data_IF_852103412094
#
_entry.id   IF_852103412094
#
_cell.length_a   1.000
_cell.length_b   1.000
_cell.length_c   1.000
_cell.angle_alpha   90.00
_cell.angle_beta   90.00
_cell.angle_gamma   90.00
#
_symmetry.space_group_name_H-M   'P 1'
#
loop_
_entity.id
_entity.type
_entity.pdbx_description
1 polymer ?
#
# COMPACT_ATOMS: atom_id res chain seq x y z
N UNK A 1 6.09 -1.20 -1.62
CA UNK A 1 6.49 -1.44 -3.00
C UNK A 1 8.19 -1.90 -3.04
N UNK A 2 8.42 -1.21 -4.14
CA UNK A 2 9.81 -1.59 -4.46
C UNK A 2 10.24 -2.82 -4.51
N UNK A 3 11.43 -3.09 -4.03
CA UNK A 3 12.44 -4.62 -3.24
C UNK A 3 11.39 -5.06 -2.01
N UNK A 4 11.11 -4.13 -1.65
CA UNK A 4 9.59 -4.57 -0.60
C UNK A 4 8.92 -5.44 -0.97
N UNK A 5 8.51 -5.34 -2.01
CA UNK A 5 7.46 -6.31 -2.95
C UNK A 5 8.01 -6.77 -4.05
N UNK A 6 9.15 -6.86 -4.16
CA UNK A 6 9.61 -8.02 -5.09
C UNK A 6 9.06 -7.18 -6.93
N UNK A 7 9.12 -5.38 -6.99
CA UNK A 7 8.05 -5.07 -8.09
C UNK A 7 6.66 -5.70 -7.99
N UNK A 8 5.89 -6.77 -7.47
CA UNK A 8 4.67 -7.21 -7.33
C UNK A 8 4.00 -5.99 -6.85
N UNK A 9 2.83 -5.45 -7.47
CA UNK A 9 2.39 -4.73 -6.11
C UNK A 9 1.11 -5.61 -5.66
N UNK A 10 0.81 -6.47 -5.97
CA UNK A 10 -0.03 -7.49 -5.21
C UNK A 10 0.57 -7.78 -4.04
N UNK A 11 1.68 -7.80 -3.72
CA UNK A 11 2.59 -7.92 -2.61
C UNK A 11 2.14 -6.93 -1.56
N UNK A 12 1.93 -5.74 -1.97
CA UNK A 12 2.04 -4.59 -1.14
C UNK A 12 0.73 -5.20 -0.12
N UNK A 13 -0.31 -5.51 -0.08
CA UNK A 13 -0.89 -5.73 0.95
C UNK A 13 -0.59 -6.79 2.08
N UNK A 14 0.18 -7.63 1.62
CA UNK A 14 0.94 -8.76 2.18
C UNK A 14 1.94 -8.07 3.34
N UNK A 15 2.57 -7.41 2.66
CA UNK A 15 3.90 -6.72 3.48
C UNK A 15 2.88 -5.54 4.46
N UNK A 16 1.97 -4.77 4.44
CA UNK A 16 1.21 -3.96 4.93
C UNK A 16 0.77 -5.14 6.58
N UNK A 17 0.52 -6.63 6.13
CA UNK A 17 0.06 -7.01 6.85
C UNK A 17 1.16 -7.65 8.24
N UNK A 18 2.43 -7.62 7.55
CA UNK A 18 3.37 -8.07 8.16
C UNK A 18 4.14 -6.91 9.06
N UNK A 19 3.94 -5.61 8.60
CA UNK A 19 4.43 -4.37 9.64
C UNK A 19 3.13 -4.63 10.17
N UNK A 20 1.83 -4.13 10.58
CA UNK A 20 0.87 -4.80 11.30
C UNK A 20 1.12 -5.54 12.48
N UNK A 21 1.54 -6.81 12.15
CA UNK A 21 1.62 -7.89 13.01
C UNK A 21 3.40 -7.63 13.86
N UNK A 22 4.46 -6.71 13.13
CA UNK A 22 5.33 -6.51 14.20
C UNK A 22 4.94 -5.27 14.70
N UNK A 23 3.97 -4.36 14.67
CA UNK A 23 3.65 -3.55 15.69
C UNK A 23 2.70 -4.55 16.81
N UNK A 24 1.90 -5.29 16.41
CA UNK A 24 1.22 -5.74 17.22
C UNK A 24 2.05 -6.70 18.45
N UNK A 25 3.09 -7.05 17.95
CA UNK A 25 4.63 -7.80 18.54
C UNK A 25 5.17 -6.62 19.76
N UNK A 26 4.90 -5.69 19.09
CA UNK A 26 5.80 -4.72 20.29
C UNK A 26 6.66 -3.78 19.77
N UNK A 27 6.85 -4.04 18.45
CA UNK A 27 8.15 -3.38 17.76
C UNK A 27 7.35 -1.22 17.47
N UNK A 28 8.07 -0.92 18.22
CA UNK A 28 7.66 0.56 18.63
C UNK A 28 8.53 1.51 17.97
N UNK A 29 9.32 1.20 16.90
CA UNK A 29 10.43 1.63 15.64
C UNK A 29 10.03 1.82 14.63
N UNK A 30 8.46 1.65 14.16
CA UNK A 30 7.78 1.66 13.03
C UNK A 30 6.74 2.73 12.84
N UNK A 31 7.18 3.85 12.55
CA UNK A 31 6.59 5.06 12.32
C UNK A 31 5.32 5.21 11.65
N UNK A 32 5.62 4.65 10.79
CA UNK A 32 4.69 5.11 9.26
C UNK A 32 5.28 3.77 8.25
N UNK A 33 4.66 3.94 7.24
CA UNK A 33 4.39 3.12 6.06
C UNK A 33 4.01 3.71 4.68
N UNK A 34 4.78 3.46 3.75
CA UNK A 34 4.55 3.72 1.89
C UNK A 34 3.89 2.94 1.55
N UNK A 35 2.66 3.48 0.67
CA UNK A 35 1.52 2.51 -0.27
C UNK A 35 1.89 2.96 -1.98
N UNK A 36 2.35 2.47 -2.63
CA UNK A 36 1.98 2.77 -4.44
C UNK A 36 0.37 2.63 -4.68
N UNK A 37 -0.22 3.46 -4.30
CA UNK A 37 -1.43 3.21 -4.70
C UNK A 37 -1.69 4.45 -5.88
N UNK A 38 -2.85 3.82 -6.77
CA UNK A 38 -4.00 4.68 -7.65
C UNK A 38 -5.31 4.48 -7.52
N UNK A 39 -5.99 5.16 -8.87
CA UNK A 39 -7.34 4.34 -8.91
C UNK A 39 -7.76 3.48 -9.56
N UNK A 40 -7.02 2.68 -10.62
CA UNK A 40 -7.02 1.24 -11.06
C UNK A 40 -6.00 0.90 -11.10
N UNK A 41 -5.45 -0.78 -11.03
CA UNK A 41 -4.53 -1.10 -10.43
C UNK A 41 -3.23 -1.23 -11.89
N UNK A 42 -1.56 -1.54 -11.70
CA UNK A 42 -1.03 -1.82 -12.75
C UNK A 42 -0.52 -0.20 -12.88
N UNK A 43 0.34 -0.52 -14.36
CA UNK A 43 0.52 0.54 -14.63
C UNK A 43 0.48 0.48 -16.38
N UNK A 44 0.78 1.64 -17.16
CA UNK A 44 0.83 1.68 -18.67
C UNK A 44 2.32 2.40 -19.05
N UNK A 45 2.45 2.22 -20.23
CA UNK A 45 3.47 3.28 -20.49
C UNK A 45 2.98 4.52 -21.12
N UNK A 46 3.52 5.25 -21.40
CA UNK A 46 3.01 7.02 -22.42
C UNK A 46 2.95 6.12 -23.73
N UNK A 47 1.85 6.77 -23.92
CA UNK A 47 1.37 5.93 -25.59
C UNK A 47 2.19 7.50 -26.74
N UNK A 48 2.26 7.43 -27.77
CA UNK A 48 1.96 8.80 -28.70
C UNK A 48 1.22 9.57 -28.68
N UNK A 49 -0.33 9.13 -28.62
CA UNK A 49 -1.29 9.80 -28.36
C UNK A 49 -1.86 9.95 -26.77
N UNK A 50 -1.75 10.74 -26.45
CA UNK A 50 -1.87 10.95 -24.82
C UNK A 50 -3.53 10.95 -24.64
N UNK A 51 -4.44 10.75 -25.60
CA UNK A 51 -5.86 10.33 -25.48
C UNK A 51 -6.23 9.02 -25.25
N UNK A 52 -5.27 8.09 -25.58
CA UNK A 52 -5.09 6.90 -25.15
C UNK A 52 -4.83 5.98 -23.90
N UNK A 53 -4.07 7.33 -23.01
CA UNK A 53 -3.87 7.04 -21.40
C UNK A 53 -5.62 6.45 -20.99
N UNK A 54 -5.01 5.49 -19.95
CA UNK A 54 -5.85 5.13 -19.19
C UNK A 54 -5.93 5.84 -18.01
N UNK A 55 -7.10 6.49 -17.63
CA UNK A 55 -7.51 7.69 -16.38
C UNK A 55 -7.27 6.12 -15.26
N UNK A 56 -6.96 7.07 -14.66
CA UNK A 56 -6.32 6.64 -12.75
C UNK A 56 -5.14 5.09 -12.95
N UNK A 57 -4.70 5.01 -14.37
CA UNK A 57 -3.61 3.93 -14.14
C UNK A 57 -2.02 4.82 -14.18
N UNK A 58 -1.46 4.12 -13.28
CA UNK A 58 0.35 4.45 -13.24
C UNK A 58 0.83 4.44 -14.16
N UNK A 59 1.60 5.82 -15.05
CA UNK A 59 2.53 5.68 -15.88
C UNK A 59 3.92 5.66 -15.63
N UNK A 60 3.83 5.10 -14.40
CA UNK A 60 5.69 4.75 -14.05
C UNK A 60 5.62 3.67 -13.11
N UNK A 61 5.85 3.10 -11.94
CA UNK A 61 5.59 2.09 -11.28
C UNK A 61 4.22 1.42 -11.03
N UNK A 62 3.81 0.00 -10.97
CA UNK A 62 2.43 -0.38 -10.93
C UNK A 62 2.22 0.12 -9.63
N UNK A 63 0.81 -0.04 -9.87
CA UNK A 63 -0.10 0.56 -8.43
C UNK A 63 -0.83 -0.74 -7.96
N UNK A 64 -1.31 -0.36 -6.56
CA UNK A 64 -2.03 -1.56 -6.03
C UNK A 64 -3.74 -0.50 -6.68
N UNK A 65 -4.61 -1.02 -6.78
CA UNK A 65 -6.28 -0.30 -7.14
C UNK A 65 -6.77 0.52 -5.74
N UNK A 66 -7.76 0.61 -5.56
CA UNK A 66 -8.76 1.73 -4.89
C UNK A 66 -9.14 0.77 -3.48
N UNK A 67 -9.81 -0.10 -4.44
CA UNK A 67 -10.42 -0.87 -3.49
C UNK A 67 -9.22 -1.88 -2.58
N UNK A 68 -8.33 -2.44 -3.10
CA UNK A 68 -6.90 -2.90 -2.39
C UNK A 68 -7.12 -1.88 -0.88
N UNK A 69 -6.68 -0.91 -2.02
CA UNK A 69 -6.36 0.40 -0.85
C UNK A 69 -6.96 0.27 0.38
N UNK A 70 -8.22 0.57 -0.16
CA UNK A 70 -9.29 0.65 1.49
C UNK A 70 -9.24 -0.31 2.27
N UNK A 71 -9.59 -1.75 1.40
CA UNK A 71 -9.25 -2.86 2.32
C UNK A 71 -8.27 -2.67 3.15
N UNK A 72 -6.74 -2.80 2.70
CA UNK A 72 -5.69 -2.50 3.55
C UNK A 72 -5.62 -1.60 4.71
N UNK A 73 -5.62 -0.30 4.46
CA UNK A 73 -5.47 0.32 4.95
C UNK A 73 -6.83 -0.21 5.98
N UNK A 74 -8.29 -0.11 6.24
CA UNK A 74 -9.05 -1.03 7.04
C UNK A 74 -8.85 -1.95 8.02
N UNK A 75 -8.19 -2.98 7.38
CA UNK A 75 -7.69 -3.80 8.29
C UNK A 75 -6.72 -3.78 9.11
N UNK A 76 -5.67 -2.78 8.43
CA UNK A 76 -4.30 -2.11 9.71
C UNK A 76 -5.34 -1.22 10.51
N UNK A 77 -5.76 -0.34 10.12
CA UNK A 77 -6.41 0.46 11.27
C UNK A 77 -7.45 -0.15 12.32
N UNK A 78 -8.19 -1.70 11.83
CA UNK A 78 -8.66 -2.32 13.22
C UNK A 78 -7.85 -2.80 13.66
N UNK A 79 -6.88 -3.58 13.17
CA UNK A 79 -5.91 -4.02 14.43
C UNK A 79 -5.48 -3.90 15.17
N UNK A 80 -4.84 -2.44 14.53
CA UNK A 80 -4.61 -1.19 15.84
C UNK A 80 -4.68 -0.64 16.32
N UNK A 81 -6.25 -0.60 16.78
CA UNK A 81 -7.10 0.41 17.24
C UNK A 81 -6.26 -0.05 18.73
N UNK A 82 -6.30 -0.72 19.08
CA UNK A 82 -6.29 -0.14 20.96
C UNK A 82 -4.60 -0.32 21.01
N UNK A 83 -3.94 -0.86 19.96
CA UNK A 83 -2.55 -0.96 19.98
C UNK A 83 -1.59 0.06 20.13
N UNK A 84 -2.22 1.05 19.19
CA UNK A 84 -1.48 2.32 18.90
C UNK A 84 -1.41 3.30 19.65
N UNK A 85 -2.42 3.47 20.50
CA UNK A 85 -2.32 4.44 21.61
C UNK A 85 -1.87 4.20 23.22
N UNK A 86 -1.72 3.04 23.56
CA UNK A 86 -0.97 2.25 24.33
C UNK A 86 0.85 2.80 23.95
N UNK A 87 1.16 3.15 22.95
CA UNK A 87 2.62 3.56 22.57
C UNK A 87 2.57 4.96 22.72
N UNK A 88 1.89 5.81 23.63
CA UNK A 88 2.06 7.22 23.44
C UNK A 88 2.71 6.99 24.78
N UNK A 89 3.98 6.87 25.25
CA UNK A 89 4.39 7.84 26.55
C UNK A 89 4.80 8.79 26.92
#
# INVERSE_FOLDING_TARGET
SHANSNKDPNVQPLVLKDVTHQIMEGNQSIIGVMIESNINAGNQSIPKDLSELKYGVSVTDACIDWTTTETAILEMADKLRDVLPARTS
#
